data_IF_804807183267
#
_entry.id   IF_804807183267
#
_cell.length_a   1.000
_cell.length_b   1.000
_cell.length_c   1.000
_cell.angle_alpha   90.00
_cell.angle_beta   90.00
_cell.angle_gamma   90.00
#
_symmetry.space_group_name_H-M   'P 1'
#
loop_
_entity.id
_entity.type
_entity.pdbx_description
1 polymer ?
#
# COMPACT_ATOMS: atom_id res chain seq x y z
N UNK A 1 -20.37 6.35 -28.40
CA UNK A 1 -20.82 5.05 -28.75
C UNK A 1 -19.96 3.80 -28.45
N UNK A 2 -18.53 3.93 -28.49
CA UNK A 2 -17.50 2.74 -28.32
C UNK A 2 -17.22 3.12 -27.06
N UNK A 3 -16.84 4.44 -26.06
CA UNK A 3 -17.22 3.95 -24.36
C UNK A 3 -17.88 3.53 -24.02
N UNK A 4 -19.60 3.10 -24.36
CA UNK A 4 -20.79 2.15 -23.83
C UNK A 4 -20.21 0.98 -23.97
N UNK A 5 -19.85 0.58 -25.11
CA UNK A 5 -19.22 -0.49 -25.29
C UNK A 5 -18.32 -1.46 -24.80
N UNK A 6 -17.45 -0.78 -24.06
CA UNK A 6 -16.19 -0.91 -23.60
C UNK A 6 -16.64 -0.79 -21.68
N UNK A 7 -17.59 -0.16 -21.41
CA UNK A 7 -18.26 -0.24 -20.14
C UNK A 7 -18.70 -1.92 -19.84
N UNK A 8 -19.66 -2.26 -21.25
CA UNK A 8 -20.44 -3.58 -21.11
C UNK A 8 -19.41 -4.82 -21.09
N UNK A 9 -18.23 -4.30 -21.57
CA UNK A 9 -17.29 -5.43 -22.03
C UNK A 9 -16.44 -5.89 -20.69
N UNK A 10 -16.35 -5.15 -19.50
CA UNK A 10 -15.93 -5.04 -18.06
C UNK A 10 -16.35 -6.06 -17.36
N UNK A 11 -18.17 -6.28 -17.89
CA UNK A 11 -19.39 -7.20 -16.70
C UNK A 11 -19.12 -8.90 -17.32
N UNK A 12 -17.74 -9.25 -18.33
CA UNK A 12 -17.91 -10.33 -18.26
C UNK A 12 -17.29 -11.13 -17.53
N UNK A 13 -17.49 -12.06 -17.11
CA UNK A 13 -17.62 -13.11 -15.91
C UNK A 13 -17.72 -12.52 -14.37
N UNK A 14 -19.28 -11.91 -13.86
CA UNK A 14 -19.48 -11.87 -12.74
C UNK A 14 -19.46 -13.30 -12.16
N UNK A 15 -19.34 -14.11 -11.11
CA UNK A 15 -19.46 -14.82 -10.63
C UNK A 15 -19.61 -15.03 -9.39
N UNK A 16 -20.30 -15.76 -8.76
CA UNK A 16 -21.09 -15.90 -6.88
C UNK A 16 -19.91 -15.85 -6.24
N UNK A 17 -19.93 -15.20 -5.46
CA UNK A 17 -18.79 -15.07 -4.41
C UNK A 17 -18.82 -16.60 -3.25
N UNK A 18 -19.75 -17.28 -3.61
CA UNK A 18 -20.39 -18.54 -2.51
C UNK A 18 -19.74 -19.23 -3.54
N UNK A 19 -19.91 -19.60 -4.64
CA UNK A 19 -20.28 -20.83 -5.62
C UNK A 19 -19.76 -21.46 -6.62
N UNK A 20 -19.40 -19.79 -6.83
CA UNK A 20 -18.36 -19.26 -8.34
C UNK A 20 -19.38 -19.74 -9.81
N UNK A 21 -20.60 -19.73 -9.36
CA UNK A 21 -21.44 -20.01 -10.57
C UNK A 21 -21.64 -18.51 -11.13
N UNK A 22 -21.98 -18.20 -12.93
CA UNK A 22 -21.74 -17.76 -13.78
C UNK A 22 -23.59 -17.44 -13.53
N UNK A 23 -24.60 -18.04 -13.00
CA UNK A 23 -25.83 -17.80 -12.81
C UNK A 23 -26.36 -16.76 -12.02
N UNK A 24 -25.91 -15.67 -12.49
CA UNK A 24 -26.21 -14.26 -11.64
C UNK A 24 -27.41 -13.03 -12.17
N UNK A 25 -28.17 -12.90 -11.47
CA UNK A 25 -29.05 -11.61 -11.42
C UNK A 25 -29.36 -10.42 -11.17
N UNK A 26 -29.78 -9.60 -11.77
CA UNK A 26 -29.61 -8.32 -11.12
C UNK A 26 -31.16 -8.12 -10.41
N UNK A 27 -31.05 -8.01 -8.88
CA UNK A 27 -32.01 -7.97 -8.23
C UNK A 27 -31.90 -6.95 -6.61
N UNK A 28 -32.89 -6.16 -7.82
CA UNK A 28 -32.61 -4.38 -6.92
C UNK A 28 -31.79 -3.92 -6.80
N UNK A 29 -31.63 -2.61 -5.44
CA UNK A 29 -30.57 -2.29 -5.20
C UNK A 29 -30.73 -1.57 -4.04
N UNK A 30 -29.03 -1.51 -3.17
CA UNK A 30 -28.42 -1.04 -2.02
C UNK A 30 -28.82 0.46 -1.86
N UNK A 31 -29.76 0.67 -1.02
CA UNK A 31 -29.33 2.41 -0.86
C UNK A 31 -28.30 2.58 0.12
N UNK A 32 -27.19 3.62 -0.05
CA UNK A 32 -26.41 4.22 0.67
C UNK A 32 -26.70 5.61 1.26
N UNK A 33 -26.24 6.01 2.11
CA UNK A 33 -26.35 6.96 3.09
C UNK A 33 -25.62 8.11 1.91
N UNK A 34 -24.45 7.78 1.64
CA UNK A 34 -23.54 9.43 0.79
C UNK A 34 -23.34 8.62 -0.47
N UNK A 35 -23.58 7.61 -1.30
CA UNK A 35 -23.06 7.37 -2.32
C UNK A 35 -24.21 6.53 -3.61
N UNK A 36 -25.46 6.46 -2.65
CA UNK A 36 -26.68 6.24 -4.02
C UNK A 36 -26.94 5.07 -3.89
N UNK A 37 -27.74 4.80 -4.92
CA UNK A 37 -28.14 3.07 -5.12
C UNK A 37 -27.15 2.48 -5.68
N UNK A 38 -26.69 1.36 -4.85
CA UNK A 38 -25.51 0.18 -5.86
C UNK A 38 -26.46 -0.63 -6.09
N UNK A 39 -26.26 -1.63 -7.35
CA UNK A 39 -26.66 -2.56 -7.95
C UNK A 39 -26.42 -3.60 -6.95
N UNK A 40 -27.81 -4.54 -6.59
CA UNK A 40 -27.19 -5.73 -5.74
C UNK A 40 -27.55 -7.02 -6.94
N UNK A 41 -27.13 -8.02 -6.90
CA UNK A 41 -26.69 -9.37 -7.55
C UNK A 41 -27.50 -10.48 -6.72
N UNK A 42 -27.88 -11.15 -7.24
CA UNK A 42 -28.30 -12.72 -6.78
C UNK A 42 -27.93 -13.78 -7.49
N UNK A 43 -27.12 -14.46 -7.23
CA UNK A 43 -26.71 -15.73 -7.67
C UNK A 43 -28.29 -16.81 -7.64
N UNK A 44 -28.58 -17.38 -8.93
CA UNK A 44 -29.48 -18.55 -8.96
C UNK A 44 -29.49 -19.57 -8.37
N UNK A 45 -27.69 -20.64 -8.58
CA UNK A 45 -27.88 -21.45 -7.83
C UNK A 45 -27.68 -21.68 -6.05
N UNK A 46 -27.42 -20.99 -5.60
CA UNK A 46 -26.97 -20.50 -3.80
C UNK A 46 -28.12 -19.67 -3.64
N UNK A 47 -28.86 -18.90 -4.29
CA UNK A 47 -29.61 -18.12 -3.79
C UNK A 47 -28.77 -16.41 -3.17
N UNK A 48 -27.56 -16.59 -3.00
CA UNK A 48 -26.44 -16.02 -2.23
C UNK A 48 -26.89 -14.28 -3.33
N UNK A 49 -26.88 -13.57 -2.18
CA UNK A 49 -26.83 -11.69 -2.58
C UNK A 49 -25.83 -11.08 -2.05
N UNK A 50 -25.27 -10.46 -3.14
CA UNK A 50 -24.06 -9.73 -3.41
C UNK A 50 -23.99 -8.30 -4.04
N UNK A 51 -22.84 -7.87 -3.92
CA UNK A 51 -22.57 -6.14 -4.56
C UNK A 51 -21.13 -6.55 -5.04
N UNK A 52 -20.91 -5.82 -6.02
CA UNK A 52 -20.06 -5.98 -6.83
C UNK A 52 -18.79 -5.23 -5.61
N UNK A 53 -17.30 -5.79 -5.25
CA UNK A 53 -16.22 -5.35 -4.97
C UNK A 53 -15.68 -4.73 -6.02
N UNK A 54 -16.34 -2.90 -6.40
CA UNK A 54 -15.34 -1.99 -7.57
C UNK A 54 -14.04 -1.56 -6.42
N UNK A 55 -13.37 -2.27 -5.64
CA UNK A 55 -12.39 -1.44 -4.63
C UNK A 55 -13.08 -0.46 -3.34
N UNK A 56 -14.54 -0.24 -3.14
CA UNK A 56 -15.05 1.02 -2.62
C UNK A 56 -16.51 -0.24 -1.51
N UNK A 57 -15.76 -1.85 -1.45
CA UNK A 57 -16.42 -2.23 -1.07
C UNK A 57 -17.17 -1.61 0.17
N UNK A 58 -18.38 -1.93 1.33
CA UNK A 58 -18.85 -1.07 2.20
C UNK A 58 -18.52 0.18 2.73
N UNK A 59 -18.00 1.23 1.76
CA UNK A 59 -18.13 2.35 1.65
C UNK A 59 -19.38 3.06 1.72
N UNK A 60 -19.97 3.65 2.52
CA UNK A 60 -20.84 4.61 2.54
C UNK A 60 -20.60 6.33 2.01
N UNK A 61 -19.56 6.52 1.54
CA UNK A 61 -19.49 7.52 0.49
C UNK A 61 -18.72 7.71 -0.78
N UNK A 62 -18.96 8.42 -1.49
CA UNK A 62 -18.86 7.77 -3.05
C UNK A 62 -17.64 8.04 -3.40
N UNK A 63 -17.08 6.97 -4.07
CA UNK A 63 -15.45 6.30 -4.43
C UNK A 63 -14.52 8.22 -5.16
N UNK A 64 -15.43 8.89 -5.66
CA UNK A 64 -14.59 10.01 -5.61
C UNK A 64 -14.73 11.41 -4.60
N UNK A 65 -15.35 11.23 -3.67
CA UNK A 65 -14.87 11.75 -2.39
C UNK A 65 -13.10 10.77 -1.46
N UNK A 66 -13.66 10.11 -1.39
CA UNK A 66 -13.00 8.86 -1.00
C UNK A 66 -11.40 9.07 -1.55
N UNK A 67 -11.40 9.36 -3.00
CA UNK A 67 -10.17 9.39 -3.77
C UNK A 67 -9.78 11.07 -3.72
N UNK A 68 -10.38 11.81 -3.24
CA UNK A 68 -9.98 13.15 -3.23
C UNK A 68 -9.61 13.15 -1.71
N UNK A 69 -9.78 12.60 -0.86
CA UNK A 69 -9.25 12.55 0.64
C UNK A 69 -7.79 12.05 0.34
N UNK A 70 -7.51 10.98 -0.74
CA UNK A 70 -6.46 10.12 -0.50
C UNK A 70 -5.22 10.99 -1.53
N UNK A 71 -5.89 11.62 -2.48
CA UNK A 71 -4.97 12.90 -3.46
C UNK A 71 -4.40 13.67 -2.55
N UNK A 72 -5.46 14.03 -1.68
CA UNK A 72 -5.03 15.76 -0.63
C UNK A 72 -4.22 14.74 0.50
N UNK A 73 -4.20 14.15 1.00
CA UNK A 73 -3.33 13.59 2.42
C UNK A 73 -1.76 13.13 1.87
N UNK A 74 -1.84 12.50 0.42
CA UNK A 74 -0.35 12.41 -0.08
C UNK A 74 0.40 13.51 -0.96
N UNK A 75 -0.57 14.88 -1.20
CA UNK A 75 0.00 16.11 -1.21
C UNK A 75 0.22 16.49 0.16
N UNK A 76 0.28 15.68 1.02
CA UNK A 76 0.67 16.64 2.62
C UNK A 76 0.16 17.46 3.42
N UNK A 77 -1.82 17.25 2.54
CA UNK A 77 -2.53 17.71 3.53
C UNK A 77 -3.18 17.10 4.75
N UNK A 78 -2.93 17.43 5.91
CA UNK A 78 -3.53 16.61 7.33
C UNK A 78 -5.04 16.61 7.69
N UNK A 79 -5.50 15.04 7.57
CA UNK A 79 -6.19 14.53 7.99
C UNK A 79 -7.64 15.78 8.65
N UNK A 80 -7.11 16.32 9.38
CA UNK A 80 -7.79 17.85 9.53
C UNK A 80 -8.12 18.60 8.57
N UNK A 81 -7.38 19.42 8.00
CA UNK A 81 -7.54 20.02 6.51
C UNK A 81 -8.01 19.76 5.69
N UNK A 82 -8.39 18.49 5.51
CA UNK A 82 -8.79 17.86 4.35
C UNK A 82 -10.35 17.79 4.85
N UNK A 83 -10.66 17.26 6.11
CA UNK A 83 -11.96 17.60 6.84
C UNK A 83 -12.50 18.99 6.46
N UNK A 84 -11.79 20.20 6.59
CA UNK A 84 -12.12 21.17 6.34
C UNK A 84 -12.29 21.85 5.41
N UNK A 85 -11.86 21.02 4.38
CA UNK A 85 -11.94 21.09 3.03
C UNK A 85 -13.36 20.49 2.60
N UNK A 86 -13.69 19.40 3.46
CA UNK A 86 -14.91 18.86 2.42
C UNK A 86 -15.91 19.45 3.56
N UNK A 87 -15.81 20.38 4.23
CA UNK A 87 -16.78 20.99 5.18
C UNK A 87 -17.34 22.24 4.22
N UNK A 88 -16.14 22.81 3.09
CA UNK A 88 -16.70 23.78 2.20
C UNK A 88 -16.95 23.45 1.29
N UNK A 89 -17.12 22.32 0.38
CA UNK A 89 -17.50 21.85 -0.86
C UNK A 89 -18.52 20.78 -0.66
N UNK A 90 -19.24 20.30 0.58
CA UNK A 90 -19.81 18.74 0.67
C UNK A 90 -21.05 18.93 1.64
N UNK A 91 -22.23 18.73 1.03
CA UNK A 91 -23.12 18.82 2.00
C UNK A 91 -23.15 17.81 3.09
N UNK A 92 -22.20 16.57 3.18
CA UNK A 92 -22.22 15.83 4.44
C UNK A 92 -20.58 15.69 4.47
N UNK A 93 -20.40 15.87 5.80
CA UNK A 93 -18.76 16.27 6.24
C UNK A 93 -18.80 14.51 6.37
N UNK A 94 -16.92 14.29 6.47
CA UNK A 94 -16.53 13.04 7.07
C UNK A 94 -15.78 13.69 7.74
N UNK A 95 -15.68 13.06 9.41
CA UNK A 95 -14.56 12.82 10.11
C UNK A 95 -13.36 12.98 9.63
N UNK A 96 -12.13 13.65 10.45
CA UNK A 96 -10.55 13.53 10.39
C UNK A 96 -10.63 12.01 10.53
N UNK A 97 -11.12 11.27 11.47
CA UNK A 97 -10.77 9.60 11.56
C UNK A 97 -11.32 8.96 10.76
N UNK A 98 -12.54 9.47 9.58
CA UNK A 98 -12.99 8.53 8.60
C UNK A 98 -12.21 8.80 7.23
N UNK A 99 -11.68 10.24 7.41
CA UNK A 99 -10.40 9.84 6.47
C UNK A 99 -8.99 9.51 6.65
N UNK A 100 -8.72 9.38 7.76
CA UNK A 100 -7.80 8.65 8.44
C UNK A 100 -7.52 7.12 8.20
N UNK A 101 -9.17 6.89 8.43
CA UNK A 101 -9.71 5.30 8.37
C UNK A 101 -9.47 4.85 6.74
N UNK A 102 -9.55 5.56 6.13
CA UNK A 102 -9.41 5.64 4.31
C UNK A 102 -8.50 5.62 4.14
N UNK A 103 -7.26 6.44 4.45
CA UNK A 103 -5.55 6.16 3.96
C UNK A 103 -5.25 5.13 4.50
N UNK A 104 -5.62 4.59 6.00
CA UNK A 104 -4.77 3.48 6.27
C UNK A 104 -5.34 2.00 5.47
N UNK A 105 -7.17 2.10 5.28
CA UNK A 105 -6.80 1.09 4.45
C UNK A 105 -7.07 0.89 2.85
N UNK A 106 -6.62 1.79 2.33
CA UNK A 106 -5.98 2.06 0.80
C UNK A 106 -4.51 1.93 1.00
N UNK A 107 -3.86 2.43 1.79
CA UNK A 107 -2.60 1.95 1.54
C UNK A 107 -2.60 0.48 1.96
N UNK A 108 -3.12 0.05 2.76
CA UNK A 108 -2.81 -1.62 3.13
C UNK A 108 -3.19 -2.41 1.72
N UNK A 109 -4.28 -2.07 1.37
CA UNK A 109 -4.79 -2.80 -0.06
C UNK A 109 -3.86 -2.41 -1.07
N UNK A 110 -3.32 -1.37 -1.19
CA UNK A 110 -2.06 -0.99 -2.49
C UNK A 110 -0.74 -1.55 -1.60
N UNK A 111 -0.29 -1.70 -0.49
CA UNK A 111 0.87 -2.22 -0.15
C UNK A 111 0.59 -4.01 -0.61
N UNK A 112 -0.31 -4.65 0.12
CA UNK A 112 -0.53 -6.00 0.02
C UNK A 112 -0.14 -6.50 -1.47
N UNK A 113 -0.65 -5.25 -2.67
CA UNK A 113 -0.52 -5.96 -3.86
C UNK A 113 1.25 -5.42 -4.43
N UNK A 114 1.71 -4.63 -4.18
CA UNK A 114 2.50 -3.97 -4.54
C UNK A 114 4.19 -4.72 -3.67
N UNK A 115 3.97 -5.70 -3.08
CA UNK A 115 4.90 -6.26 -1.83
C UNK A 115 4.65 -7.35 -2.91
N UNK A 116 3.89 -8.29 -3.17
CA UNK A 116 4.03 -9.65 -4.02
C UNK A 116 4.96 -8.89 -5.54
N UNK A 117 4.87 -7.40 -6.10
CA UNK A 117 5.48 -7.76 -7.12
C UNK A 117 7.06 -7.41 -7.11
N UNK A 118 7.52 -8.19 -8.20
CA UNK A 118 9.36 -8.16 -8.84
C UNK A 118 8.99 -6.71 -9.61
N UNK A 119 10.46 -5.95 -9.51
CA UNK A 119 10.74 -5.21 -10.48
C UNK A 119 12.28 -5.16 -11.12
N UNK A 120 11.86 -4.88 -12.58
CA UNK A 120 13.32 -4.80 -13.11
C UNK A 120 14.10 -3.90 -12.41
N UNK A 121 14.90 -4.28 -11.39
CA UNK A 121 15.71 -3.08 -10.85
C UNK A 121 17.33 -3.06 -11.78
N UNK A 122 17.41 -1.93 -11.61
CA UNK A 122 18.97 -2.05 -11.59
C UNK A 122 20.39 -2.73 -10.98
N UNK A 123 21.67 -2.54 -10.80
CA UNK A 123 22.54 -3.24 -10.55
C UNK A 123 22.56 -2.45 -8.88
N UNK A 124 22.61 -1.63 -8.56
CA UNK A 124 22.25 -0.78 -7.45
C UNK A 124 21.56 -0.63 -6.60
N UNK A 125 21.57 -0.63 -5.39
CA UNK A 125 20.55 -0.12 -4.23
C UNK A 125 21.46 0.69 -3.22
N UNK A 126 20.24 2.30 -3.10
CA UNK A 126 21.21 2.57 -1.88
C UNK A 126 19.80 2.42 -0.81
N UNK A 127 20.65 2.21 0.35
CA UNK A 127 19.80 2.09 1.66
C UNK A 127 20.51 2.96 3.12
N UNK A 128 19.07 3.57 3.50
CA UNK A 128 19.21 4.82 4.15
C UNK A 128 18.53 4.26 5.59
N UNK A 129 18.54 5.13 6.74
CA UNK A 129 17.90 4.73 8.20
C UNK A 129 17.22 6.10 8.07
N UNK A 130 16.36 6.73 8.28
CA UNK A 130 15.66 8.21 8.79
C UNK A 130 15.02 7.86 10.31
N UNK A 131 15.55 8.75 11.41
CA UNK A 131 15.11 8.40 13.24
C UNK A 131 14.11 9.42 12.57
N UNK A 132 12.83 8.23 13.39
CA UNK A 132 11.48 9.17 14.19
C UNK A 132 11.22 9.12 15.26
N UNK A 133 11.33 10.58 15.80
CA UNK A 133 10.70 10.73 17.28
C UNK A 133 9.11 10.46 17.87
N UNK A 134 8.78 9.76 18.48
CA UNK A 134 7.48 9.55 18.67
C UNK A 134 7.11 9.66 20.04
N UNK A 135 5.98 10.33 20.62
CA UNK A 135 5.15 10.12 21.21
C UNK A 135 5.50 8.51 21.94
N UNK A 136 5.56 8.18 23.28
CA UNK A 136 5.66 6.71 24.04
C UNK A 136 4.27 6.55 24.64
N UNK A 137 3.45 7.65 25.27
CA UNK A 137 2.64 7.60 25.79
C UNK A 137 1.39 8.72 25.37
N UNK A 138 0.53 8.71 24.84
CA UNK A 138 -0.73 10.03 24.66
C UNK A 138 -0.41 11.15 26.17
N UNK A 139 -0.31 10.32 27.03
CA UNK A 139 -0.58 11.15 28.17
C UNK A 139 0.75 11.22 28.79
N UNK A 140 2.15 11.31 28.44
CA UNK A 140 2.84 11.10 29.30
C UNK A 140 3.90 11.43 28.45
N UNK A 141 5.21 13.06 28.68
CA UNK A 141 6.25 13.18 28.05
C UNK A 141 7.47 12.10 28.10
N UNK A 142 7.73 12.00 26.88
CA UNK A 142 8.51 10.85 26.49
C UNK A 142 8.95 10.35 25.02
N UNK A 143 9.82 10.12 24.57
CA UNK A 143 9.99 10.44 23.08
C UNK A 143 10.13 8.62 22.74
N UNK A 144 9.73 7.75 22.19
CA UNK A 144 10.74 6.84 21.48
C UNK A 144 11.41 7.01 20.84
N UNK A 145 12.60 6.67 20.17
CA UNK A 145 14.11 6.46 19.11
C UNK A 145 13.05 5.44 18.47
N UNK A 146 12.57 5.74 17.12
CA UNK A 146 12.50 4.56 15.75
C UNK A 146 12.65 4.90 14.52
N UNK A 147 12.87 3.72 13.97
CA UNK A 147 13.41 4.47 12.96
C UNK A 147 12.69 3.77 11.39
N UNK A 148 12.72 4.22 10.12
CA UNK A 148 12.25 3.65 8.76
C UNK A 148 13.62 3.67 8.33
N UNK A 149 13.56 2.07 7.69
CA UNK A 149 14.78 2.00 6.64
C UNK A 149 14.34 1.76 5.40
N UNK A 150 14.66 2.35 4.71
CA UNK A 150 14.19 2.52 3.24
C UNK A 150 15.56 1.90 2.32
N UNK A 151 15.30 1.19 0.81
CA UNK A 151 15.92 1.04 0.28
C UNK A 151 15.42 1.28 -1.34
N UNK A 152 16.37 2.05 -2.12
CA UNK A 152 15.93 2.30 -3.28
C UNK A 152 17.20 2.56 -4.55
N UNK A 153 15.73 1.66 -5.53
CA UNK A 153 17.17 0.97 -6.58
C UNK A 153 17.50 2.49 -7.36
N UNK A 154 18.90 3.04 -7.40
CA UNK A 154 19.54 4.01 -8.36
C UNK A 154 19.04 4.20 -9.89
N UNK A 155 18.10 3.23 -10.27
CA UNK A 155 18.04 3.08 -12.10
C UNK A 155 16.57 3.89 -11.77
N UNK A 156 16.10 2.78 -11.54
CA UNK A 156 14.28 3.07 -11.59
C UNK A 156 13.62 4.15 -10.84
N UNK A 157 14.69 4.19 -9.22
CA UNK A 157 13.95 5.03 -8.20
C UNK A 157 12.69 4.63 -7.69
N UNK A 158 12.71 3.23 -7.97
CA UNK A 158 11.90 2.40 -6.80
C UNK A 158 12.15 1.80 -5.65
N UNK A 159 11.43 2.08 -4.44
CA UNK A 159 11.46 1.39 -3.23
C UNK A 159 11.45 0.07 -3.80
N UNK A 160 12.30 -0.53 -3.43
CA UNK A 160 13.19 -2.21 -3.07
C UNK A 160 12.46 -3.13 -1.79
N UNK A 161 12.76 -2.22 -0.91
CA UNK A 161 12.35 -2.44 0.71
C UNK A 161 12.29 -1.28 1.58
N UNK A 162 11.59 -1.63 2.51
CA UNK A 162 11.52 -0.77 3.39
C UNK A 162 10.56 -0.95 4.30
N UNK A 163 11.14 -0.79 5.86
CA UNK A 163 10.13 -1.43 6.97
C UNK A 163 10.27 -0.10 8.21
N UNK A 164 9.45 -0.33 9.41
CA UNK A 164 9.72 0.96 10.45
C UNK A 164 9.68 -0.54 11.60
N UNK A 165 10.52 -0.22 12.37
CA UNK A 165 11.42 -0.65 13.21
C UNK A 165 11.42 0.41 14.93
N UNK A 166 11.35 -0.18 16.25
CA UNK A 166 11.41 0.35 16.96
C UNK A 166 13.08 0.51 17.97
N UNK A 167 14.06 -0.02 17.09
CA UNK A 167 15.30 -0.68 16.91
C UNK A 167 15.85 -0.50 15.78
N UNK A 168 17.32 -0.06 16.25
CA UNK A 168 18.11 -0.01 15.19
C UNK A 168 19.15 -1.17 15.30
N UNK A 169 19.08 -2.08 14.44
CA UNK A 169 20.38 -2.81 14.55
C UNK A 169 20.31 -4.17 13.21
N UNK A 170 21.15 -5.21 13.51
CA UNK A 170 21.37 -5.94 12.23
C UNK A 170 20.31 -6.68 12.02
N UNK A 171 19.45 -6.93 12.84
CA UNK A 171 17.90 -7.55 12.35
C UNK A 171 17.03 -7.00 11.75
N UNK A 172 16.69 -5.88 12.08
CA UNK A 172 15.64 -4.94 11.68
C UNK A 172 16.61 -4.56 9.96
N UNK A 173 18.15 -4.59 9.97
CA UNK A 173 18.60 -4.47 8.69
C UNK A 173 18.58 -5.90 7.72
N UNK A 174 18.63 -6.83 8.52
CA UNK A 174 18.37 -7.82 7.46
C UNK A 174 17.13 -7.92 7.17
N UNK A 175 16.16 -7.86 7.79
CA UNK A 175 14.68 -7.86 6.65
C UNK A 175 14.58 -7.43 5.69
N UNK A 176 14.89 -5.65 5.76
CA UNK A 176 15.32 -4.85 5.04
C UNK A 176 15.45 -5.74 3.43
N UNK A 177 17.07 -6.06 3.78
CA UNK A 177 17.32 -6.52 2.91
C UNK A 177 17.12 -8.27 2.03
N UNK A 178 16.27 -9.07 2.71
CA UNK A 178 16.14 -9.61 2.55
C UNK A 178 14.96 -9.51 1.20
N UNK A 179 13.69 -8.24 2.19
CA UNK A 179 12.71 -7.38 0.81
C UNK A 179 13.43 -6.86 -0.19
N UNK A 180 14.74 -6.70 -0.34
CA UNK A 180 15.53 -6.10 -1.33
C UNK A 180 15.57 -7.38 -2.01
N UNK A 181 16.38 -8.17 -1.45
CA UNK A 181 16.46 -9.67 -2.32
C UNK A 181 15.29 -10.14 -2.74
N UNK A 182 14.42 -10.37 -2.31
CA UNK A 182 13.34 -10.56 -2.62
C UNK A 182 12.87 -9.88 -4.45
N UNK A 183 12.35 -8.82 -3.78
CA UNK A 183 11.95 -7.66 -4.83
C UNK A 183 12.61 -7.52 -6.41
N UNK A 184 13.98 -7.66 -5.99
CA UNK A 184 15.07 -7.64 -7.06
C UNK A 184 15.55 -8.96 -7.87
N UNK A 185 14.79 -9.78 -7.21
CA UNK A 185 15.59 -11.54 -7.99
C UNK A 185 16.74 -11.73 -7.03
N UNK A 186 17.38 -11.02 -6.77
CA UNK A 186 18.91 -11.03 -5.91
C UNK A 186 19.98 -10.43 -7.44
N UNK A 187 19.39 -9.62 -8.02
CA UNK A 187 20.38 -8.96 -9.63
C UNK A 187 21.39 -8.01 -8.92
N UNK A 188 20.76 -7.20 -8.00
CA UNK A 188 21.88 -6.46 -7.28
C UNK A 188 23.06 -6.84 -7.10
N UNK A 189 23.97 -6.26 -7.68
CA UNK A 189 25.56 -6.70 -7.38
C UNK A 189 26.24 -5.17 -6.08
N UNK A 190 25.61 -4.23 -6.23
CA UNK A 190 25.98 -3.08 -5.47
C UNK A 190 24.79 -2.36 -4.31
N UNK A 191 25.50 -2.71 -2.71
CA UNK A 191 24.57 -2.04 -2.07
C UNK A 191 25.75 -0.71 -1.85
N UNK A 192 25.11 0.66 -1.79
CA UNK A 192 25.26 1.88 -1.50
C UNK A 192 24.55 2.21 -0.22
N UNK A 193 25.47 2.71 1.23
CA UNK A 193 25.08 2.93 2.44
C UNK A 193 25.69 3.92 2.97
N UNK A 194 25.30 4.89 4.01
CA UNK A 194 26.09 5.95 4.43
C UNK A 194 27.48 5.69 5.40
N UNK A 195 27.59 4.71 5.30
CA UNK A 195 28.74 3.78 6.52
C UNK A 195 28.43 3.10 7.94
N UNK A 196 27.26 3.04 7.83
CA UNK A 196 26.63 2.23 9.28
C UNK A 196 27.57 0.69 8.70
N UNK A 197 28.59 0.53 10.62
CA UNK A 197 29.42 -0.52 9.91
C UNK A 197 28.35 -2.10 10.33
N UNK A 198 26.72 -2.25 10.36
CA UNK A 198 26.23 -2.86 10.96
C UNK A 198 25.95 -3.89 9.45
N UNK A 199 25.99 -2.69 8.40
CA UNK A 199 25.39 -3.03 6.81
C UNK A 199 25.98 -4.39 6.75
N UNK A 200 27.59 -4.39 7.04
CA UNK A 200 28.92 -5.25 6.14
C UNK A 200 28.29 -6.65 6.31
N UNK A 201 27.97 -6.49 7.49
CA UNK A 201 27.73 -8.19 8.28
C UNK A 201 26.84 -8.87 7.56
N UNK A 202 25.38 -7.65 7.29
CA UNK A 202 24.21 -8.05 7.02
C UNK A 202 24.02 -8.62 5.72
N UNK A 203 24.92 -7.78 4.72
CA UNK A 203 25.29 -8.01 3.58
C UNK A 203 25.75 -9.17 2.67
N UNK A 204 26.70 -9.50 3.66
CA UNK A 204 27.48 -10.65 3.34
C UNK A 204 26.43 -12.01 3.68
N UNK A 205 25.87 -12.11 4.90
CA UNK A 205 25.14 -13.00 5.01
C UNK A 205 23.63 -12.86 4.46
N UNK A 206 23.38 -12.35 3.84
CA UNK A 206 22.22 -11.79 2.97
C UNK A 206 21.94 -12.63 1.96
N UNK A 207 23.21 -11.53 0.99
CA UNK A 207 23.40 -12.35 -0.43
C UNK A 207 24.75 -13.12 -0.58
N UNK A 208 24.91 -13.84 0.20
CA UNK A 208 26.20 -15.26 0.45
C UNK A 208 27.83 -14.04 -0.22
N UNK A 209 27.43 -12.76 -0.35
CA UNK A 209 28.75 -11.68 -0.80
C UNK A 209 29.86 -11.96 0.08
N UNK A 210 30.98 -12.06 -0.31
CA UNK A 210 32.26 -12.19 0.05
C UNK A 210 33.06 -11.30 -0.51
N UNK A 211 34.11 -10.37 0.31
CA UNK A 211 35.01 -8.94 0.18
C UNK A 211 36.10 -9.60 -0.20
N UNK A 212 36.48 -10.96 -1.05
CA UNK A 212 37.48 -11.37 -1.00
C UNK A 212 37.98 -10.81 -2.41
N UNK A 213 39.07 -9.49 -2.17
CA UNK A 213 39.60 -9.19 -3.53
C UNK A 213 39.98 -10.48 -4.23
N UNK A 214 39.39 -10.63 -5.67
CA UNK A 214 40.15 -10.92 -6.57
C UNK A 214 41.24 -10.42 -6.71
N UNK A 215 42.27 -10.93 -6.49
CA UNK A 215 43.97 -10.44 -6.80
C UNK A 215 44.17 -10.89 -7.91
N UNK A 216 43.86 -9.90 -9.14
CA UNK A 216 44.27 -10.05 -10.01
C UNK A 216 45.21 -10.45 -10.66
N UNK A 217 45.41 -11.36 -10.76
CA UNK A 217 47.07 -11.97 -11.54
C UNK A 217 46.82 -11.82 -13.12
#
# INVERSE_FOLDING_TARGET
>A
MKSIKENEKKYKKLSCPNCDSENIIKRGFRKTENRGNIQRYSCKDCSHRFVVDDGFFRMRNHPKKITCALDLFYRGVSTRKVQEHFNAFYLHNSSHKSVYKWVVKYSDMISNFTDKLKINSGKEVQVDEMEYHRRTNPNRKGVSKEWFIDSVDCKTRYMVGSKYFKSRGQKEIREVMNKVKYKTEGYVTTITTDGYTAYENVVKKTFGWSNKKKDMQ
#
